data_IF_782049858445
#
_entry.id   IF_782049858445
#
_cell.length_a   1.000
_cell.length_b   1.000
_cell.length_c   1.000
_cell.angle_alpha   90.00
_cell.angle_beta   90.00
_cell.angle_gamma   90.00
#
_symmetry.space_group_name_H-M   'P 1'
#
loop_
_entity.id
_entity.type
_entity.pdbx_description
1 polymer ?
#
# COMPACT_ATOMS: atom_id res chain seq x y z
N UNK A 1 6.94 17.08 -20.03
CA UNK A 1 7.79 15.81 -19.33
C UNK A 1 7.13 14.38 -20.20
N UNK A 2 8.41 13.81 -21.15
CA UNK A 2 7.55 12.69 -21.71
C UNK A 2 8.03 11.65 -21.31
N UNK A 3 7.59 10.99 -20.48
CA UNK A 3 7.68 9.53 -19.49
C UNK A 3 8.77 8.48 -19.85
N UNK A 4 8.48 8.21 -21.68
CA UNK A 4 8.81 7.28 -22.30
C UNK A 4 9.95 7.82 -23.27
N UNK A 5 10.42 9.11 -22.66
CA UNK A 5 12.02 9.89 -23.08
C UNK A 5 12.94 8.66 -22.92
N UNK A 6 13.53 7.59 -24.08
CA UNK A 6 15.11 6.95 -23.24
C UNK A 6 15.79 7.86 -23.04
N UNK A 7 16.12 9.48 -23.14
CA UNK A 7 17.15 10.00 -22.41
C UNK A 7 16.97 10.44 -21.41
N UNK A 8 15.84 10.49 -20.38
CA UNK A 8 15.88 10.77 -19.06
C UNK A 8 15.86 9.57 -18.24
N UNK A 9 17.48 9.32 -17.61
CA UNK A 9 18.14 8.72 -16.72
C UNK A 9 17.81 8.72 -15.45
N UNK A 10 17.01 10.04 -15.00
CA UNK A 10 17.18 10.28 -13.54
C UNK A 10 16.41 8.88 -12.49
N UNK A 11 17.42 8.55 -11.34
CA UNK A 11 17.19 7.73 -10.64
C UNK A 11 16.01 7.63 -9.91
N UNK A 12 14.78 6.74 -10.16
CA UNK A 12 13.47 6.46 -9.44
C UNK A 12 14.53 6.91 -8.41
N UNK A 13 13.33 7.74 -7.63
CA UNK A 13 13.60 7.91 -5.76
C UNK A 13 12.34 6.85 -5.16
N UNK A 14 13.16 6.45 -3.97
CA UNK A 14 12.56 5.71 -3.67
C UNK A 14 11.53 5.77 -2.26
N UNK A 15 10.31 5.98 -1.98
CA UNK A 15 9.25 5.94 -1.49
C UNK A 15 9.77 6.68 0.14
N UNK A 16 9.46 7.35 0.66
CA UNK A 16 9.90 8.16 2.17
C UNK A 16 9.70 6.53 2.74
N UNK A 17 8.18 6.30 2.82
CA UNK A 17 7.57 5.42 3.89
C UNK A 17 7.49 3.92 3.50
N UNK A 18 7.70 2.83 4.27
CA UNK A 18 6.75 2.08 3.61
C UNK A 18 6.01 1.38 4.41
N UNK A 19 4.97 0.80 4.16
CA UNK A 19 4.03 0.15 4.99
C UNK A 19 3.63 -1.43 4.87
N UNK A 20 2.90 -2.25 5.74
CA UNK A 20 2.75 -3.22 6.63
C UNK A 20 1.16 -3.64 6.28
N UNK A 21 0.67 -4.36 6.16
CA UNK A 21 -0.92 -4.98 7.02
C UNK A 21 -0.91 -6.09 7.76
N UNK A 22 -1.03 -5.65 8.97
CA UNK A 22 -1.19 -6.92 10.12
C UNK A 22 -2.45 -7.33 10.36
N UNK A 23 -2.71 -8.39 10.17
CA UNK A 23 -4.14 -9.03 10.02
C UNK A 23 -4.34 -10.89 10.54
N UNK A 24 -5.65 -11.22 10.36
CA UNK A 24 -6.16 -12.56 10.69
C UNK A 24 -7.07 -12.73 10.12
N UNK A 25 -6.68 -13.72 8.87
CA UNK A 25 -7.91 -14.31 8.19
C UNK A 25 -8.85 -15.03 8.80
N UNK A 26 -9.79 -15.43 8.09
CA UNK A 26 -10.75 -16.84 8.79
C UNK A 26 -10.58 -18.18 8.60
N UNK A 27 -8.81 -18.25 8.36
CA UNK A 27 -8.53 -19.47 8.65
C UNK A 27 -8.36 -19.43 10.20
N UNK A 28 -8.56 -21.26 10.33
CA UNK A 28 -9.26 -21.51 12.02
C UNK A 28 -7.51 -21.33 12.41
N UNK A 29 -6.35 -22.17 11.71
CA UNK A 29 -4.71 -22.19 12.17
C UNK A 29 -4.36 -20.86 11.75
N UNK A 30 -4.96 -19.77 11.37
CA UNK A 30 -3.95 -18.35 10.87
C UNK A 30 -3.02 -18.16 12.13
N UNK A 31 -2.18 -18.38 12.18
CA UNK A 31 -0.85 -17.65 13.28
C UNK A 31 -0.62 -15.90 13.01
N UNK A 32 -1.93 -15.33 11.87
CA UNK A 32 -1.74 -13.76 11.53
C UNK A 32 -0.70 -14.13 10.44
N UNK A 33 -1.01 -12.85 8.96
CA UNK A 33 -0.47 -12.16 8.54
C UNK A 33 0.66 -10.72 8.36
N UNK A 34 1.79 -10.84 8.15
CA UNK A 34 2.50 -9.46 7.50
C UNK A 34 2.24 -9.11 6.24
N UNK A 35 2.06 -8.58 5.51
CA UNK A 35 2.24 -8.61 4.17
C UNK A 35 2.45 -7.02 3.78
N UNK A 36 3.55 -6.72 2.88
CA UNK A 36 3.93 -5.56 2.74
C UNK A 36 2.81 -4.73 1.82
N UNK A 37 2.78 -3.35 1.64
CA UNK A 37 1.69 -2.55 0.80
C UNK A 37 3.11 -1.99 -0.77
N UNK A 38 2.48 -2.42 -1.96
CA UNK A 38 3.03 -2.09 -2.89
C UNK A 38 2.32 -1.20 -3.35
N UNK A 39 1.36 -0.84 -3.05
CA UNK A 39 0.58 -0.07 -3.83
C UNK A 39 0.57 1.17 -4.43
N UNK A 40 0.70 1.84 -6.00
CA UNK A 40 1.14 2.84 -6.32
C UNK A 40 0.77 4.30 -5.92
N UNK A 41 -0.61 4.18 -5.86
CA UNK A 41 -1.49 5.12 -4.90
C UNK A 41 -1.14 5.68 -3.45
N UNK A 42 -0.65 5.05 -2.52
CA UNK A 42 0.30 4.98 -1.37
C UNK A 42 1.67 5.85 -1.91
N UNK A 43 2.26 5.41 -2.99
CA UNK A 43 3.77 6.22 -2.96
C UNK A 43 3.50 7.71 -3.86
N UNK A 44 2.75 7.42 -4.56
CA UNK A 44 1.70 8.53 -5.10
C UNK A 44 1.71 9.96 -3.71
N UNK A 45 0.64 9.17 -2.98
CA UNK A 45 -0.21 10.39 -1.85
C UNK A 45 1.24 10.71 -1.26
N UNK A 46 2.60 10.48 -0.83
CA UNK A 46 3.61 10.74 -0.15
C UNK A 46 4.06 11.80 -1.30
N UNK A 47 3.82 11.34 -2.10
CA UNK A 47 4.91 12.56 -3.17
C UNK A 47 3.49 14.15 -2.60
N UNK A 48 2.21 13.79 -2.74
CA UNK A 48 1.92 15.06 -2.64
C UNK A 48 1.73 15.40 -1.11
N UNK A 49 2.27 15.20 -0.55
CA UNK A 49 3.07 15.23 0.86
C UNK A 49 4.64 15.85 1.35
N UNK A 50 5.16 15.81 0.34
CA UNK A 50 6.40 15.77 0.34
C UNK A 50 6.83 17.43 1.11
N UNK A 51 5.74 18.27 1.05
CA UNK A 51 6.03 19.62 1.67
C UNK A 51 5.40 19.35 3.02
N UNK A 52 4.95 17.87 3.68
CA UNK A 52 4.55 17.95 4.88
C UNK A 52 5.37 17.16 6.01
N UNK A 53 5.68 17.29 7.18
CA UNK A 53 6.47 16.71 8.06
C UNK A 53 6.16 15.32 8.01
N UNK A 54 6.85 14.19 9.33
CA UNK A 54 6.78 12.56 8.79
C UNK A 54 5.10 12.20 9.74
N UNK A 55 5.41 13.38 10.55
CA UNK A 55 3.76 13.32 11.58
C UNK A 55 3.45 13.22 10.52
N UNK A 56 2.72 14.58 10.22
CA UNK A 56 1.24 14.90 8.93
C UNK A 56 1.37 14.15 7.97
N UNK A 57 2.74 13.71 7.48
CA UNK A 57 2.39 12.86 6.45
C UNK A 57 1.57 11.35 6.59
N UNK A 58 2.25 11.02 8.11
CA UNK A 58 1.91 9.68 8.52
C UNK A 58 0.55 9.44 8.52
N UNK A 59 -0.05 10.77 9.50
CA UNK A 59 -1.59 10.56 9.77
C UNK A 59 -1.82 10.80 8.65
N UNK A 60 -2.07 11.70 7.60
CA UNK A 60 -2.43 11.09 6.17
C UNK A 60 -2.60 10.10 5.54
N UNK A 61 -1.44 9.39 5.53
CA UNK A 61 -1.66 7.66 5.02
C UNK A 61 -2.08 6.88 5.51
N UNK A 62 -2.23 6.78 7.37
CA UNK A 62 -2.79 6.09 8.26
C UNK A 62 -4.54 6.16 8.06
N UNK A 63 -5.13 7.54 7.85
CA UNK A 63 -6.07 8.23 7.68
C UNK A 63 -6.57 7.32 6.29
N UNK A 64 -6.14 7.30 5.07
CA UNK A 64 -6.38 6.66 3.71
C UNK A 64 -6.38 5.61 3.73
N UNK A 65 -5.39 4.84 3.88
CA UNK A 65 -5.09 3.68 3.86
C UNK A 65 -4.93 2.64 5.33
N UNK A 66 -5.62 2.65 6.16
CA UNK A 66 -6.13 2.33 7.45
C UNK A 66 -8.12 2.67 7.52
N UNK A 67 -8.11 4.04 7.99
CA UNK A 67 -8.66 4.53 8.72
C UNK A 67 -10.16 4.56 7.37
N UNK A 68 -10.09 5.17 6.87
CA UNK A 68 -10.67 5.08 5.38
C UNK A 68 -11.28 3.62 4.78
N UNK A 69 -10.36 2.92 4.46
CA UNK A 69 -10.40 1.60 3.88
C UNK A 69 -11.43 0.62 4.73
N UNK A 70 -11.46 0.58 6.14
CA UNK A 70 -11.19 -0.49 6.63
C UNK A 70 -12.08 -0.01 7.46
N UNK A 71 -12.95 1.20 7.14
CA UNK A 71 -14.19 1.82 8.02
C UNK A 71 -15.01 0.22 8.36
N UNK A 72 -15.85 0.88 9.72
CA UNK A 72 -16.72 -0.31 10.37
C UNK A 72 -17.95 -0.50 8.72
N UNK A 73 -18.52 0.69 8.20
CA UNK A 73 -19.40 0.21 7.28
C UNK A 73 -18.67 -0.28 5.72
N UNK A 74 -17.71 -0.45 5.65
CA UNK A 74 -17.23 -1.21 4.92
C UNK A 74 -16.96 -3.28 4.59
N UNK A 75 -16.55 -3.48 3.72
CA UNK A 75 -16.23 -5.37 3.42
C UNK A 75 -15.25 -5.31 2.65
N UNK A 76 -13.80 -5.13 2.99
CA UNK A 76 -12.37 -4.66 2.64
C UNK A 76 -11.87 -6.22 2.22
N UNK A 77 -11.29 -5.89 0.55
CA UNK A 77 -10.53 -7.36 0.62
C UNK A 77 -9.47 -6.99 -0.15
N UNK A 78 -8.16 -7.61 0.32
CA UNK A 78 -7.02 -7.32 -0.50
C UNK A 78 -7.04 -8.03 -1.76
N UNK A 79 -6.55 -7.05 -2.59
CA UNK A 79 -6.21 -7.73 -3.97
C UNK A 79 -3.88 -7.78 -3.97
N UNK A 80 -3.88 -9.22 -3.82
CA UNK A 80 -2.36 -9.89 -3.57
C UNK A 80 -2.09 -10.51 -4.29
N UNK A 81 -0.62 -9.96 -4.49
CA UNK A 81 0.01 -10.66 -6.09
C UNK A 81 1.77 -11.04 -5.46
N UNK A 82 2.13 -11.83 -6.36
CA UNK A 82 3.65 -12.56 -5.86
C UNK A 82 4.80 -12.66 -7.04
N UNK A 83 6.19 -12.54 -6.54
CA UNK A 83 6.40 -12.58 -7.87
C UNK A 83 7.16 -13.81 -8.06
N UNK A 84 7.17 -14.49 -9.69
CA UNK A 84 7.86 -15.55 -9.87
C UNK A 84 8.69 -16.58 -9.45
N UNK A 85 9.85 -15.93 -8.86
CA UNK A 85 10.87 -16.30 -8.37
C UNK A 85 10.67 -16.40 -6.70
N UNK A 86 9.66 -15.98 -6.68
CA UNK A 86 9.23 -16.22 -4.83
C UNK A 86 7.42 -16.27 -4.89
N UNK A 87 6.95 -17.35 -5.54
CA UNK A 87 5.78 -17.61 -5.75
C UNK A 87 4.51 -17.85 -4.30
N UNK A 88 5.18 -17.94 -3.36
CA UNK A 88 4.72 -18.55 -1.42
C UNK A 88 4.77 -16.58 -0.79
N UNK A 89 4.88 -15.90 -1.47
CA UNK A 89 5.50 -14.59 -0.81
C UNK A 89 4.62 -13.69 -1.42
N UNK A 90 3.29 -12.86 -0.61
CA UNK A 90 2.53 -12.38 -1.38
C UNK A 90 2.42 -11.03 -0.77
N UNK A 91 2.46 -9.54 -1.37
CA UNK A 91 2.26 -8.48 -0.89
C UNK A 91 1.15 -7.75 -1.78
N UNK A 92 0.58 -7.08 -0.66
CA UNK A 92 -0.55 -6.66 -0.93
C UNK A 92 -0.55 -5.34 -1.92
N UNK A 93 -1.54 -5.09 -3.15
CA UNK A 93 -0.80 -4.41 -4.47
C UNK A 93 -2.00 -3.41 -4.26
N UNK A 94 -3.17 -3.94 -3.43
CA UNK A 94 -4.08 -3.06 -3.37
C UNK A 94 -5.65 -3.30 -2.26
N UNK A 95 -6.06 -2.52 -2.28
CA UNK A 95 -7.98 -3.13 -1.32
C UNK A 95 -8.71 -2.46 -2.24
N UNK A 96 -9.63 -3.32 -2.53
CA UNK A 96 -10.91 -3.18 -2.88
C UNK A 96 -12.40 -2.78 -1.04
N UNK A 97 -12.70 -1.98 -0.98
CA UNK A 97 -13.09 -1.43 0.05
C UNK A 97 -15.00 -0.99 0.11
N UNK A 98 -15.42 -2.13 -0.90
CA UNK A 98 -17.10 -1.48 -1.04
C UNK A 98 -18.01 -1.35 0.14
N UNK A 99 -19.02 -0.32 -0.03
CA UNK A 99 -20.11 -0.59 1.27
C UNK A 99 -20.81 -1.88 1.37
N UNK A 100 -20.82 -2.19 2.47
CA UNK A 100 -21.88 -3.60 3.21
C UNK A 100 -23.13 -3.71 2.56
#
# INVERSE_FOLDING_TARGET
>A
MDLLDPRDKQPLQAPRFQARYRYRCHERRCGGHEQGLLDWEFVALQRHLAGRSDEEARVLLEARFLTMMFDEGRDPAFYVGNQAKRAHVFSVLGVYYPQR
#
